data_IF_535424213481
#
_entry.id   IF_535424213481
#
_cell.length_a   1.000
_cell.length_b   1.000
_cell.length_c   1.000
_cell.angle_alpha   90.00
_cell.angle_beta   90.00
_cell.angle_gamma   90.00
#
_symmetry.space_group_name_H-M   'P 1'
#
loop_
_entity.id
_entity.type
_entity.pdbx_description
1 polymer ?
#
# COMPACT_ATOMS: atom_id res chain seq x y z
N UNK A 1 -22.27 40.76 -5.05
CA UNK A 1 -21.35 39.90 -4.17
C UNK A 1 -21.06 39.10 -5.50
N UNK A 2 -20.01 38.66 -5.42
CA UNK A 2 -19.12 38.04 -6.24
C UNK A 2 -19.32 36.51 -5.73
N UNK A 3 -19.79 35.54 -5.82
CA UNK A 3 -19.78 34.09 -5.78
C UNK A 3 -18.18 33.56 -6.39
N UNK A 4 -17.43 33.38 -5.30
CA UNK A 4 -16.23 33.22 -6.08
C UNK A 4 -15.98 31.41 -5.97
N UNK A 5 -16.07 30.82 -6.83
CA UNK A 5 -15.53 29.87 -7.68
C UNK A 5 -14.42 29.02 -7.41
N UNK A 6 -14.26 29.24 -6.03
CA UNK A 6 -13.37 28.12 -5.47
C UNK A 6 -13.24 27.20 -4.96
N UNK A 7 -13.98 26.31 -6.05
CA UNK A 7 -13.10 24.61 -5.54
C UNK A 7 -12.01 24.43 -4.43
N UNK A 8 -13.08 23.82 -3.40
CA UNK A 8 -11.94 23.10 -2.60
C UNK A 8 -11.10 22.21 -2.62
N UNK A 9 -9.96 21.97 -2.02
CA UNK A 9 -8.78 21.00 -2.52
C UNK A 9 -9.12 19.83 -2.60
N UNK A 10 -10.28 19.45 -2.03
CA UNK A 10 -10.86 18.10 -1.85
C UNK A 10 -11.72 17.79 -2.95
N UNK A 11 -12.35 18.97 -3.57
CA UNK A 11 -13.12 18.90 -4.88
C UNK A 11 -12.41 18.81 -6.04
N UNK A 12 -11.04 19.48 -6.00
CA UNK A 12 -10.17 19.63 -6.86
C UNK A 12 -9.35 17.77 -7.11
N UNK A 13 -9.17 17.55 -6.09
CA UNK A 13 -9.10 15.58 -5.60
C UNK A 13 -9.87 14.88 -6.45
N UNK A 14 -10.95 15.47 -5.91
CA UNK A 14 -12.13 14.30 -7.05
C UNK A 14 -12.12 14.43 -7.77
N UNK A 15 -12.17 15.39 -8.73
CA UNK A 15 -11.80 15.91 -10.20
C UNK A 15 -10.69 15.49 -10.99
N UNK A 16 -9.57 15.11 -10.10
CA UNK A 16 -8.84 14.46 -10.55
C UNK A 16 -8.80 13.26 -10.94
N UNK A 17 -9.41 12.50 -9.93
CA UNK A 17 -9.16 10.94 -9.63
C UNK A 17 -10.57 10.16 -9.98
N UNK A 18 -11.69 11.26 -10.39
CA UNK A 18 -12.88 10.41 -9.88
C UNK A 18 -13.48 9.52 -11.32
N UNK A 19 -12.80 9.74 -12.60
CA UNK A 19 -12.78 8.44 -13.55
C UNK A 19 -11.93 7.62 -13.61
N UNK A 20 -11.17 7.53 -12.48
CA UNK A 20 -10.03 6.45 -12.58
C UNK A 20 -10.73 5.31 -11.27
N UNK A 21 -11.89 5.98 -11.05
CA UNK A 21 -12.72 4.58 -10.47
C UNK A 21 -13.82 3.88 -11.22
N UNK A 22 -14.08 2.81 -11.30
CA UNK A 22 -14.95 2.25 -12.09
C UNK A 22 -16.09 1.33 -10.78
N UNK A 23 -17.54 1.11 -11.39
CA UNK A 23 -18.25 0.17 -10.04
C UNK A 23 -17.94 -1.57 -10.99
N UNK A 24 -17.86 -2.53 -10.29
CA UNK A 24 -17.69 -3.44 -10.74
C UNK A 24 -19.14 -4.69 -10.66
N UNK A 25 -19.98 -4.96 -11.54
CA UNK A 25 -21.20 -6.18 -10.89
C UNK A 25 -21.22 -7.28 -10.88
N UNK A 26 -21.44 -7.87 -9.97
CA UNK A 26 -21.15 -8.95 -10.48
C UNK A 26 -22.38 -10.60 -9.77
N UNK A 27 -22.25 -11.45 -10.21
CA UNK A 27 -23.23 -12.15 -10.09
C UNK A 27 -22.85 -13.53 -9.11
N UNK A 28 -23.22 -14.12 -8.19
CA UNK A 28 -23.26 -15.39 -7.23
C UNK A 28 -23.74 -16.50 -7.87
N UNK A 29 -23.10 -17.71 -7.70
CA UNK A 29 -23.83 -19.00 -7.58
C UNK A 29 -25.19 -18.92 -7.44
N UNK A 30 -25.53 -18.15 -6.75
CA UNK A 30 -27.62 -18.39 -6.22
C UNK A 30 -27.85 -16.92 -7.42
N UNK A 31 -27.39 -16.73 -8.55
CA UNK A 31 -28.10 -15.51 -9.08
C UNK A 31 -28.51 -13.98 -8.41
N UNK A 32 -27.54 -14.10 -7.22
CA UNK A 32 -27.87 -12.57 -6.82
C UNK A 32 -26.86 -11.77 -7.49
N UNK A 33 -27.81 -10.74 -7.83
CA UNK A 33 -26.38 -9.54 -8.18
C UNK A 33 -25.98 -8.82 -6.79
N UNK A 34 -24.91 -8.71 -7.06
CA UNK A 34 -23.69 -7.78 -6.59
C UNK A 34 -23.09 -6.58 -6.97
N UNK A 35 -22.38 -5.48 -6.06
CA UNK A 35 -22.15 -4.74 -6.58
C UNK A 35 -20.36 -4.68 -5.80
N UNK A 36 -19.75 -3.86 -6.04
CA UNK A 36 -18.25 -3.39 -5.60
C UNK A 36 -17.86 -2.13 -6.32
N UNK A 37 -16.32 -1.87 -5.94
CA UNK A 37 -15.84 -0.83 -6.21
C UNK A 37 -14.40 -1.42 -7.41
N UNK A 38 -14.00 -0.66 -7.95
CA UNK A 38 -12.02 -1.37 -8.68
C UNK A 38 -11.73 0.71 -9.29
N UNK A 39 -10.32 0.59 -8.84
CA UNK A 39 -9.97 1.46 -9.71
C UNK A 39 -8.23 1.77 -10.10
N UNK A 40 -8.66 2.28 -11.28
CA UNK A 40 -6.85 2.25 -12.06
C UNK A 40 -5.85 2.38 -11.63
N UNK A 41 -4.76 2.03 -11.39
CA UNK A 41 -3.57 2.15 -10.77
C UNK A 41 -2.48 2.35 -12.20
N UNK A 42 -3.04 2.29 -13.22
CA UNK A 42 -1.68 2.45 -14.30
C UNK A 42 -1.58 1.16 -15.19
N UNK A 43 -1.73 1.19 -16.81
CA UNK A 43 -1.24 0.18 -17.64
C UNK A 43 -2.39 -0.84 -17.54
N UNK A 44 -3.80 0.40 -17.80
CA UNK A 44 -5.20 -0.56 -17.74
C UNK A 44 -5.26 -1.84 -16.77
N UNK A 45 -4.32 -1.52 -15.27
CA UNK A 45 -4.24 -2.44 -14.24
C UNK A 45 -5.70 -1.84 -13.09
N UNK A 46 -6.56 -2.94 -13.31
CA UNK A 46 -7.65 -1.98 -12.04
C UNK A 46 -7.63 -3.14 -10.58
N UNK A 47 -7.99 -2.47 -9.25
CA UNK A 47 -7.28 -2.84 -8.01
C UNK A 47 -9.00 -2.85 -7.66
N UNK A 48 -9.23 -4.08 -7.36
CA UNK A 48 -10.57 -4.19 -6.23
C UNK A 48 -10.54 -5.38 -4.93
N UNK A 49 -11.88 -5.12 -4.03
CA UNK A 49 -11.49 -6.15 -2.95
C UNK A 49 -11.88 -7.60 -3.27
N UNK A 50 -11.00 -8.78 -3.02
CA UNK A 50 -10.92 -9.78 -3.51
C UNK A 50 -12.21 -10.15 -3.61
N UNK A 51 -13.12 -10.46 -2.15
CA UNK A 51 -14.72 -10.66 -2.09
C UNK A 51 -15.59 -10.23 -3.00
N UNK A 52 -15.16 -8.99 -3.73
CA UNK A 52 -16.33 -8.28 -4.57
C UNK A 52 -16.47 -9.66 -5.75
N UNK A 53 -15.23 -10.13 -6.38
CA UNK A 53 -15.27 -10.80 -7.37
C UNK A 53 -14.96 -12.28 -7.22
N UNK A 54 -14.41 -13.00 -6.03
CA UNK A 54 -13.96 -14.07 -5.74
C UNK A 54 -14.93 -15.05 -6.14
N UNK A 55 -14.96 -16.56 -6.62
CA UNK A 55 -16.22 -17.17 -6.77
C UNK A 55 -17.45 -16.70 -7.61
N UNK A 56 -17.66 -15.03 -8.29
CA UNK A 56 -18.37 -14.47 -8.94
C UNK A 56 -18.39 -14.34 -10.33
N UNK A 57 -19.28 -14.44 -11.12
CA UNK A 57 -19.15 -14.00 -12.64
C UNK A 57 -19.18 -12.95 -12.52
N UNK A 58 -17.95 -12.02 -12.98
CA UNK A 58 -17.94 -10.62 -13.36
C UNK A 58 -19.13 -10.26 -14.82
N UNK A 59 -20.36 -9.62 -14.23
CA UNK A 59 -21.04 -8.98 -15.35
C UNK A 59 -20.56 -7.79 -15.26
N UNK A 60 -20.11 -6.59 -15.24
CA UNK A 60 -19.82 -5.47 -15.79
C UNK A 60 -18.59 -4.90 -15.11
N UNK A 61 -17.78 -4.02 -15.51
CA UNK A 61 -16.84 -3.20 -14.98
C UNK A 61 -16.72 -1.84 -16.34
N UNK A 62 -17.65 -0.62 -15.28
CA UNK A 62 -17.70 0.29 -16.01
C UNK A 62 -17.49 1.91 -15.07
N UNK A 63 -16.68 2.78 -15.78
CA UNK A 63 -17.03 4.39 -15.17
C UNK A 63 -17.77 4.99 -15.40
N UNK A 64 -18.19 6.06 -14.39
CA UNK A 64 -19.47 6.70 -14.75
C UNK A 64 -19.33 8.61 -14.70
N UNK A 65 -18.00 8.44 -14.96
CA UNK A 65 -17.52 10.06 -14.70
C UNK A 65 -17.24 10.62 -16.27
N UNK A 66 -17.49 11.22 -16.85
CA UNK A 66 -16.68 12.56 -18.02
C UNK A 66 -15.54 13.22 -17.46
N UNK A 67 -14.49 13.09 -17.78
CA UNK A 67 -13.06 13.54 -17.50
C UNK A 67 -13.14 14.57 -18.72
N UNK A 68 -12.42 15.61 -18.17
CA UNK A 68 -11.64 17.19 -19.21
C UNK A 68 -10.13 17.29 -18.61
N UNK A 69 -9.38 16.46 -19.49
CA UNK A 69 -7.95 16.56 -19.36
C UNK A 69 -7.56 17.90 -20.48
N UNK A 70 -6.97 18.53 -19.56
CA UNK A 70 -6.35 19.97 -20.10
C UNK A 70 -4.96 19.68 -20.19
N UNK A 71 -4.42 19.35 -22.45
CA UNK A 71 -2.86 19.05 -22.38
C UNK A 71 -2.31 20.54 -22.52
N UNK A 72 -1.77 21.07 -22.15
CA UNK A 72 -0.44 21.86 -22.36
C UNK A 72 0.22 21.43 -23.77
N UNK A 73 0.48 22.35 -24.53
CA UNK A 73 1.27 22.28 -25.41
C UNK A 73 2.05 22.84 -25.04
N UNK A 74 3.45 22.27 -25.84
CA UNK A 74 4.84 23.11 -25.81
C UNK A 74 5.21 24.46 -26.38
N UNK A 75 4.41 24.44 -27.33
CA UNK A 75 3.94 25.68 -28.09
C UNK A 75 3.01 26.95 -27.53
N UNK A 76 3.51 27.95 -26.57
CA UNK A 76 2.97 28.70 -25.96
C UNK A 76 1.79 29.63 -26.98
N UNK A 77 2.35 29.30 -28.45
CA UNK A 77 0.95 30.18 -29.42
C UNK A 77 -0.49 29.07 -29.75
N UNK A 78 -0.06 27.83 -29.25
CA UNK A 78 -1.01 26.90 -29.50
C UNK A 78 -2.08 26.85 -28.16
N UNK A 79 -3.42 26.81 -28.51
CA UNK A 79 -4.56 26.81 -27.05
C UNK A 79 -4.42 25.32 -26.73
N UNK A 80 -4.55 25.12 -26.06
CA UNK A 80 -4.38 23.78 -25.49
C UNK A 80 -5.18 23.26 -25.43
N UNK A 81 -5.30 21.76 -25.63
CA UNK A 81 -5.86 20.56 -26.10
C UNK A 81 -6.58 20.32 -25.02
N UNK A 82 -8.29 19.83 -25.15
CA UNK A 82 -8.82 19.59 -24.15
C UNK A 82 -9.37 17.82 -24.95
N UNK A 83 -9.20 17.08 -23.72
CA UNK A 83 -9.24 15.63 -24.24
C UNK A 83 -10.48 15.18 -23.18
N UNK A 84 -12.03 15.21 -23.79
CA UNK A 84 -12.62 14.24 -23.45
C UNK A 84 -12.59 12.85 -23.27
N UNK A 85 -12.50 12.65 -22.20
CA UNK A 85 -13.44 10.92 -21.76
C UNK A 85 -14.52 10.62 -21.06
N UNK A 86 -14.82 9.74 -22.41
CA UNK A 86 -16.52 9.75 -21.58
C UNK A 86 -16.31 8.19 -21.11
N UNK A 87 -17.37 7.98 -20.12
CA UNK A 87 -18.22 7.07 -19.22
C UNK A 87 -17.65 5.70 -20.06
N UNK A 88 -17.52 4.73 -19.84
CA UNK A 88 -17.51 3.51 -19.95
C UNK A 88 -17.57 2.48 -19.71
N UNK A 89 -18.13 1.08 -20.24
CA UNK A 89 -17.56 -0.50 -20.01
C UNK A 89 -16.33 -0.90 -20.44
N UNK A 90 -15.81 -1.29 -19.79
CA UNK A 90 -14.35 -1.96 -19.91
C UNK A 90 -14.71 -3.49 -20.03
N UNK A 91 -13.19 -3.74 -21.18
CA UNK A 91 -13.42 -5.32 -21.19
C UNK A 91 -12.35 -5.52 -20.58
N UNK A 92 -12.47 -6.97 -19.33
CA UNK A 92 -11.23 -7.43 -18.76
C UNK A 92 -10.36 -8.58 -20.01
N UNK A 93 -9.19 -8.08 -19.89
CA UNK A 93 -8.10 -8.42 -21.15
C UNK A 93 -7.82 -9.66 -20.65
N UNK A 94 -7.17 -9.42 -19.28
CA UNK A 94 -6.26 -10.23 -18.01
C UNK A 94 -6.92 -10.76 -16.97
N UNK A 95 -6.32 -11.75 -16.08
CA UNK A 95 -6.95 -11.97 -14.85
C UNK A 95 -8.56 -12.21 -15.06
N UNK A 96 -9.44 -11.88 -13.32
CA UNK A 96 -8.70 -11.26 -12.64
C UNK A 96 -8.06 -12.16 -11.68
N UNK A 97 -7.01 -11.81 -10.93
CA UNK A 97 -5.97 -12.48 -9.98
C UNK A 97 -6.32 -12.25 -8.64
N UNK A 98 -6.82 -13.14 -7.23
CA UNK A 98 -6.85 -12.78 -6.62
C UNK A 98 -5.32 -13.10 -5.44
N UNK A 99 -5.24 -12.68 -4.37
CA UNK A 99 -4.57 -13.01 -3.67
C UNK A 99 -4.81 -13.87 -2.88
N UNK A 100 -3.96 -14.96 -1.89
CA UNK A 100 -3.84 -15.80 -1.54
C UNK A 100 -4.63 -15.79 -0.36
N UNK A 101 -3.90 -14.93 0.46
CA UNK A 101 -4.09 -14.82 2.19
C UNK A 101 -4.96 -12.91 2.60
N UNK A 102 -4.88 -12.15 1.25
CA UNK A 102 -5.23 -10.69 1.01
C UNK A 102 -6.76 -10.58 0.43
N UNK A 103 -7.08 -9.66 1.07
CA UNK A 103 -8.63 -9.48 -0.07
C UNK A 103 -8.74 -8.57 -0.89
N UNK A 104 -7.95 -8.75 -1.47
CA UNK A 104 -7.17 -7.51 -2.69
C UNK A 104 -7.54 -8.90 -3.49
N UNK A 105 -7.80 -8.16 -4.97
CA UNK A 105 -7.21 -8.47 -6.25
C UNK A 105 -7.34 -7.67 -7.27
N UNK A 106 -6.40 -7.98 -8.64
CA UNK A 106 -6.41 -7.30 -9.62
C UNK A 106 -6.66 -8.22 -10.93
N UNK A 107 -7.10 -6.94 -12.08
CA UNK A 107 -7.04 -7.39 -13.28
C UNK A 107 -6.89 -6.56 -14.47
N UNK A 108 -6.62 -6.72 -15.46
CA UNK A 108 -6.34 -5.66 -16.95
C UNK A 108 -7.37 -5.34 -17.46
N UNK A 109 -7.86 -4.52 -18.06
CA UNK A 109 -8.78 -3.66 -18.99
C UNK A 109 -7.88 -3.03 -20.45
N UNK A 110 -8.89 -3.80 -21.13
CA UNK A 110 -8.16 -2.54 -22.48
C UNK A 110 -8.44 -1.33 -22.44
N UNK A 111 -7.86 -0.48 -22.25
CA UNK A 111 -7.48 0.96 -22.29
C UNK A 111 -7.54 1.35 -23.50
N UNK A 112 -8.34 2.00 -24.81
CA UNK A 112 -8.41 2.10 -25.82
C UNK A 112 -7.76 3.28 -25.79
N UNK A 113 -7.20 3.96 -24.98
CA UNK A 113 -6.59 6.01 -24.68
C UNK A 113 -5.72 5.90 -23.53
N UNK A 114 -4.26 5.95 -23.74
CA UNK A 114 -3.51 6.31 -23.07
C UNK A 114 -3.57 7.32 -22.13
N UNK A 115 -4.01 7.85 -22.54
CA UNK A 115 -4.85 9.71 -21.19
C UNK A 115 -5.90 9.00 -20.46
N UNK A 116 -6.30 7.60 -20.29
CA UNK A 116 -7.99 7.14 -19.38
C UNK A 116 -6.50 7.12 -17.75
N UNK A 117 -7.55 8.14 -16.96
CA UNK A 117 -6.65 8.51 -15.75
C UNK A 117 -6.57 7.34 -14.68
N UNK A 118 -5.30 7.13 -13.99
CA UNK A 118 -5.07 6.36 -12.99
C UNK A 118 -4.38 6.84 -11.63
N UNK A 119 -4.73 6.02 -10.56
CA UNK A 119 -4.70 7.00 -9.77
C UNK A 119 -3.80 6.67 -9.14
N UNK A 120 -2.43 7.68 -8.33
CA UNK A 120 -1.65 7.81 -8.36
C UNK A 120 -1.29 7.03 -6.94
N UNK A 121 -0.08 5.98 -6.56
CA UNK A 121 0.10 4.81 -5.54
C UNK A 121 0.85 5.94 -4.40
N UNK A 122 0.87 5.43 -3.58
CA UNK A 122 2.03 5.53 -2.36
C UNK A 122 2.94 4.75 -2.58
N UNK A 123 4.10 5.22 -1.85
CA UNK A 123 5.54 4.49 -2.06
C UNK A 123 5.54 3.83 -0.41
N UNK A 124 4.62 4.49 0.19
CA UNK A 124 4.29 3.26 2.00
C UNK A 124 4.38 2.15 1.24
N UNK A 125 5.08 1.47 2.23
CA UNK A 125 5.17 -0.03 2.92
C UNK A 125 4.22 -0.28 3.81
N UNK A 126 3.85 -1.54 4.47
CA UNK A 126 3.41 -2.24 5.65
C UNK A 126 4.37 -2.23 6.59
N UNK A 127 5.81 -2.48 6.22
CA UNK A 127 6.80 -2.50 7.07
C UNK A 127 7.47 -1.04 7.62
N UNK A 128 7.56 0.03 6.68
CA UNK A 128 7.89 1.42 7.21
C UNK A 128 6.46 2.46 7.86
N UNK A 129 5.11 1.74 8.14
CA UNK A 129 3.93 2.56 8.93
C UNK A 129 4.22 2.03 10.14
N UNK A 130 4.30 3.34 10.66
CA UNK A 130 4.60 3.32 12.32
C UNK A 130 3.48 3.42 13.02
N UNK A 131 3.07 3.13 14.40
CA UNK A 131 1.35 3.30 14.93
C UNK A 131 0.70 4.46 14.93
N UNK A 132 1.00 5.36 14.59
CA UNK A 132 1.33 6.67 14.40
C UNK A 132 1.52 7.70 12.97
N UNK A 133 1.83 7.43 12.02
CA UNK A 133 1.58 7.35 10.59
C UNK A 133 0.27 7.33 10.31
N UNK A 134 0.32 8.76 9.53
CA UNK A 134 -1.41 8.79 9.04
C UNK A 134 -2.35 9.41 9.94
N UNK A 135 -2.31 9.17 11.55
CA UNK A 135 -3.66 9.39 11.89
C UNK A 135 -3.25 10.80 11.96
N UNK A 136 -5.20 11.14 11.92
CA UNK A 136 -5.66 12.34 11.99
C UNK A 136 -5.07 12.86 10.32
N UNK A 137 -4.77 12.21 9.18
CA UNK A 137 -4.81 12.61 8.00
C UNK A 137 -6.03 12.73 7.53
N UNK A 138 -6.90 13.38 6.34
CA UNK A 138 -7.63 13.62 5.57
C UNK A 138 -7.38 12.64 4.54
N UNK A 139 -8.89 11.89 4.66
CA UNK A 139 -8.64 11.02 3.27
C UNK A 139 -10.16 11.20 2.40
N UNK A 140 -10.40 11.09 1.62
CA UNK A 140 -11.29 10.86 0.34
C UNK A 140 -11.82 9.40 -0.34
N UNK A 141 -12.55 8.90 0.09
CA UNK A 141 -13.04 7.57 -0.31
C UNK A 141 -13.87 7.84 -1.32
N UNK A 142 -13.58 6.99 -2.17
CA UNK A 142 -14.91 7.11 -3.40
C UNK A 142 -14.68 5.68 -3.94
N UNK A 143 -15.88 5.37 -4.27
CA UNK A 143 -16.70 4.25 -4.43
C UNK A 143 -17.99 3.97 -5.03
N UNK A 144 -18.80 3.27 -5.10
CA UNK A 144 -20.09 2.96 -5.98
C UNK A 144 -20.94 2.15 -4.64
N UNK A 145 -21.24 1.94 -3.24
CA UNK A 145 -22.18 1.93 -2.69
C UNK A 145 -23.84 2.09 -3.53
N UNK A 146 -24.62 1.05 -3.61
CA UNK A 146 -25.79 0.54 -4.08
C UNK A 146 -26.56 2.20 -3.19
N UNK A 147 -27.22 3.05 -3.82
CA UNK A 147 -28.36 3.83 -4.00
C UNK A 147 -29.68 3.52 -3.66
N UNK A 148 -30.72 3.22 -2.55
CA UNK A 148 -31.94 2.15 -3.09
C UNK A 148 -32.58 3.26 -4.31
N UNK A 149 -33.49 2.76 -5.03
CA UNK A 149 -34.21 3.68 -6.05
C UNK A 149 -33.34 4.58 -7.07
N UNK A 150 -32.34 4.38 -6.76
CA UNK A 150 -31.36 4.46 -8.39
C UNK A 150 -31.78 3.50 -9.50
N UNK A 151 -31.52 3.91 -10.93
CA UNK A 151 -31.88 3.36 -11.98
C UNK A 151 -30.32 2.71 -12.81
N UNK A 152 -29.14 3.60 -12.30
CA UNK A 152 -27.99 3.51 -12.61
C UNK A 152 -27.16 3.34 -11.15
N UNK A 153 -25.81 2.81 -11.34
CA UNK A 153 -24.58 2.91 -10.35
C UNK A 153 -24.15 4.45 -10.20
N UNK A 154 -24.24 4.99 -9.27
CA UNK A 154 -23.67 6.31 -8.76
C UNK A 154 -22.61 6.10 -8.19
N UNK A 155 -21.33 7.11 -8.11
CA UNK A 155 -20.60 7.26 -7.94
C UNK A 155 -20.47 8.13 -5.98
N UNK A 156 -20.40 7.76 -5.25
CA UNK A 156 -20.52 7.85 -4.01
C UNK A 156 -19.21 8.10 -3.30
N UNK A 157 -18.82 9.29 -2.65
CA UNK A 157 -17.75 10.16 -2.32
C UNK A 157 -17.79 10.37 -0.59
N UNK A 158 -17.05 10.09 -0.05
CA UNK A 158 -16.85 10.50 1.52
C UNK A 158 -15.47 10.60 1.70
N UNK A 159 -15.70 11.83 2.31
CA UNK A 159 -14.35 12.55 3.36
C UNK A 159 -14.14 12.09 4.90
N UNK A 160 -13.25 11.88 5.67
CA UNK A 160 -12.71 11.23 6.56
C UNK A 160 -11.53 11.99 6.74
N UNK A 161 -11.40 11.06 8.42
CA UNK A 161 -9.66 11.03 8.84
C UNK A 161 -9.25 9.26 9.06
N UNK A 162 -8.16 9.35 9.03
CA UNK A 162 -7.78 7.87 9.62
C UNK A 162 -7.23 8.44 11.04
N UNK A 163 -8.20 7.28 11.93
CA UNK A 163 -8.49 7.00 13.05
C UNK A 163 -7.56 6.48 13.66
N UNK A 164 -7.04 5.50 13.31
CA UNK A 164 -5.81 4.12 13.75
C UNK A 164 -5.53 3.74 12.57
N UNK A 165 -3.77 3.42 12.77
CA UNK A 165 -3.20 2.61 12.45
C UNK A 165 -3.31 0.94 12.77
N UNK A 166 -3.97 0.08 12.25
CA UNK A 166 -3.62 -1.98 13.55
C UNK A 166 -3.04 -2.90 12.25
N UNK A 167 -3.34 -3.41 13.09
CA UNK A 167 -2.65 -4.86 12.45
C UNK A 167 -4.01 -5.68 12.73
N UNK A 168 -4.24 -6.51 11.80
CA UNK A 168 -5.15 -7.79 12.05
C UNK A 168 -4.88 -9.26 12.10
N UNK A 169 -5.42 -10.10 12.32
CA UNK A 169 -5.07 -11.53 12.92
C UNK A 169 -4.62 -12.05 11.23
N UNK A 170 -5.91 -11.72 10.58
CA UNK A 170 -5.57 -12.03 9.26
C UNK A 170 -5.13 -11.58 7.89
N UNK A 171 -4.46 -10.87 8.30
CA UNK A 171 -3.52 -9.92 6.99
C UNK A 171 -2.15 -9.45 7.42
N UNK A 172 -1.23 -9.42 6.55
CA UNK A 172 0.37 -9.50 6.91
C UNK A 172 0.51 -8.04 6.20
N UNK A 173 -0.82 -6.78 6.05
CA UNK A 173 -0.40 -5.75 5.86
C UNK A 173 -1.18 -4.41 6.70
N UNK A 174 -0.70 -3.74 7.01
CA UNK A 174 -1.45 -2.58 7.86
C UNK A 174 -2.89 -2.20 7.09
N UNK A 175 -3.75 -2.28 7.92
CA UNK A 175 -4.67 -1.70 8.05
C UNK A 175 -5.35 -0.10 8.60
N UNK A 176 -6.11 0.49 7.60
CA UNK A 176 -6.39 1.79 8.47
C UNK A 176 -7.77 1.60 8.79
N UNK A 177 -8.31 2.13 9.85
CA UNK A 177 -9.82 2.60 10.60
C UNK A 177 -10.06 4.27 10.13
N UNK A 178 -10.87 3.89 9.31
CA UNK A 178 -11.40 5.81 9.22
C UNK A 178 -12.54 6.08 9.74
N UNK A 179 -12.61 7.51 9.84
CA UNK A 179 -13.93 7.92 10.61
C UNK A 179 -15.06 8.18 9.98
N UNK A 180 -14.91 7.24 8.48
CA UNK A 180 -16.36 7.36 7.79
C UNK A 180 -16.96 6.07 7.82
N UNK A 181 -18.58 6.01 7.74
CA UNK A 181 -19.26 4.84 7.95
C UNK A 181 -18.82 3.67 6.87
N UNK A 182 -18.52 2.65 7.39
CA UNK A 182 -18.70 1.63 6.28
C UNK A 182 -20.01 1.52 5.83
N UNK A 183 -19.51 1.06 4.24
CA UNK A 183 -21.16 0.51 3.61
C UNK A 183 -21.00 -0.43 2.66
N UNK A 184 -21.98 -1.81 2.65
CA UNK A 184 -21.61 -2.21 1.09
C UNK A 184 -21.79 -1.51 0.13
N UNK A 185 -20.82 -1.84 -1.10
CA UNK A 185 -20.69 -1.17 -2.68
C UNK A 185 -19.30 -0.25 -2.74
N UNK A 186 -18.98 -0.24 -1.14
CA UNK A 186 -17.23 1.09 -0.70
C UNK A 186 -16.48 0.22 -1.07
N UNK A 187 -16.56 -1.30 -1.19
CA UNK A 187 -15.31 -2.60 -0.86
C UNK A 187 -14.83 -2.46 -2.29
N UNK A 188 -13.45 -2.46 -2.74
CA UNK A 188 -12.94 -2.06 -3.49
C UNK A 188 -12.46 -0.84 -4.16
N UNK A 189 -13.40 0.07 -3.32
CA UNK A 189 -13.06 1.62 -3.60
C UNK A 189 -11.78 2.30 -2.85
N UNK A 190 -10.95 3.29 -3.65
CA UNK A 190 -10.29 3.67 -3.13
C UNK A 190 -9.91 4.40 -2.09
N UNK A 191 -9.44 5.04 -1.51
CA UNK A 191 -9.13 6.00 -0.67
C UNK A 191 -7.52 6.22 -0.49
N UNK A 192 -8.14 7.85 -1.16
CA UNK A 192 -7.39 9.10 -1.35
C UNK A 192 -6.82 9.49 -0.11
N UNK A 193 -4.68 10.12 0.29
CA UNK A 193 -4.83 11.08 1.29
C UNK A 193 -5.02 12.43 0.15
N UNK A 194 -4.82 13.28 1.12
CA UNK A 194 -4.92 14.60 0.99
C UNK A 194 -4.25 15.17 -0.12
N UNK A 195 -3.18 14.54 -0.24
CA UNK A 195 -1.94 14.80 -0.85
C UNK A 195 -2.26 13.99 -2.26
N UNK A 196 -2.70 13.60 -2.75
CA UNK A 196 -3.68 12.78 -4.15
C UNK A 196 -2.60 11.42 -4.02
N UNK A 197 -2.61 10.37 -3.47
CA UNK A 197 -1.93 8.90 -3.52
C UNK A 197 -2.58 8.09 -2.56
N UNK A 198 -3.13 7.11 -3.29
CA UNK A 198 -3.78 5.88 -2.91
C UNK A 198 -3.18 5.39 -1.70
N UNK A 199 -3.55 5.66 -0.05
CA UNK A 199 -3.18 5.51 0.95
C UNK A 199 -3.79 3.35 1.14
N UNK A 200 -4.96 3.24 0.61
CA UNK A 200 -5.15 1.97 0.47
C UNK A 200 -6.53 1.68 0.01
N UNK A 201 -7.26 0.49 -0.37
CA UNK A 201 -8.68 0.18 -0.80
C UNK A 201 -9.63 -0.05 0.62
N UNK A 202 -10.77 0.09 0.27
CA UNK A 202 -11.94 -0.48 0.87
C UNK A 202 -12.10 -2.14 0.94
N UNK A 203 -11.81 -2.50 2.41
CA UNK A 203 -12.02 -4.34 2.15
C UNK A 203 -13.43 -4.54 2.81
N UNK A 204 -13.14 -4.64 4.29
CA UNK A 204 -14.57 -5.02 5.18
C UNK A 204 -14.76 -3.99 5.95
N UNK A 205 -15.93 -4.24 7.02
CA UNK A 205 -16.00 -3.96 8.07
C UNK A 205 -15.47 -4.62 9.25
N UNK A 206 -15.03 -4.21 10.27
CA UNK A 206 -14.55 -4.81 11.44
C UNK A 206 -15.65 -4.67 12.15
N UNK A 207 -16.51 -5.54 12.08
CA UNK A 207 -17.46 -6.03 13.03
C UNK A 207 -17.42 -7.29 13.47
N UNK A 208 -18.24 -7.66 14.75
CA UNK A 208 -18.32 -8.88 15.56
C UNK A 208 -19.56 -9.42 15.15
N UNK A 209 -19.52 -10.98 14.83
CA UNK A 209 -20.65 -11.77 14.45
C UNK A 209 -21.53 -11.06 13.08
N UNK A 210 -22.90 -11.17 13.77
CA UNK A 210 -23.90 -11.13 12.78
C UNK A 210 -24.13 -9.37 12.91
N UNK A 211 -23.43 -8.78 13.17
CA UNK A 211 -23.15 -7.48 13.19
C UNK A 211 -23.50 -6.64 11.68
N UNK A 212 -24.38 -5.68 11.96
CA UNK A 212 -24.67 -4.43 10.75
C UNK A 212 -23.59 -4.41 10.44
N UNK A 213 -23.06 -4.58 8.72
CA UNK A 213 -21.87 -3.67 8.04
C UNK A 213 -21.48 -2.23 8.78
N UNK A 214 -22.33 -1.58 8.92
CA UNK A 214 -22.80 0.02 9.31
C UNK A 214 -22.33 0.22 10.70
N UNK A 215 -22.14 -0.52 11.71
CA UNK A 215 -22.00 -0.85 13.26
C UNK A 215 -20.26 -1.08 13.22
N UNK A 216 -19.45 -2.04 12.05
CA UNK A 216 -18.03 -2.01 12.05
C UNK A 216 -17.45 -0.87 11.85
N UNK A 217 -16.12 -1.09 12.21
CA UNK A 217 -14.52 0.27 11.63
C UNK A 217 -15.12 -0.25 10.00
N UNK A 218 -14.99 1.12 9.44
CA UNK A 218 -14.22 1.25 7.62
C UNK A 218 -13.01 1.27 7.98
N UNK A 219 -12.23 -0.43 7.27
CA UNK A 219 -11.43 -0.79 7.33
C UNK A 219 -10.40 -0.83 5.99
N UNK A 220 -9.89 -0.31 5.96
CA UNK A 220 -9.00 0.05 4.50
C UNK A 220 -7.80 -0.28 4.29
N UNK A 221 -7.27 -1.65 3.53
CA UNK A 221 -6.20 -2.37 3.41
C UNK A 221 -5.27 -1.55 2.93
N UNK A 222 -4.04 -1.86 3.45
CA UNK A 222 -2.44 -1.01 2.65
C UNK A 222 -2.79 -1.11 0.86
N UNK A 223 -2.56 0.18 0.39
CA UNK A 223 -1.93 -0.36 -0.76
C UNK A 223 -0.85 -1.11 -1.76
N UNK A 224 -0.18 -1.53 -0.39
CA UNK A 224 0.86 -2.20 -0.43
C UNK A 224 0.82 -3.27 -1.11
N UNK A 225 0.02 -3.79 -0.83
CA UNK A 225 -1.11 -5.36 -1.29
C UNK A 225 -0.92 -5.39 -2.62
N UNK A 226 -1.86 -4.13 -3.18
CA UNK A 226 -2.05 -4.74 -4.08
C UNK A 226 -1.11 -3.87 -5.34
N UNK A 227 -0.46 -2.93 -4.56
CA UNK A 227 1.00 -2.84 -5.32
C UNK A 227 1.86 -4.60 -5.92
N UNK A 228 2.30 -5.30 -4.68
CA UNK A 228 2.91 -6.69 -4.94
C UNK A 228 1.92 -7.52 -5.67
N UNK A 229 0.62 -7.51 -5.77
CA UNK A 229 -0.05 -8.38 -6.80
C UNK A 229 0.08 -7.83 -8.12
N UNK A 230 0.12 -6.79 -8.16
CA UNK A 230 0.12 -6.25 -9.44
C UNK A 230 1.30 -6.48 -10.32
N UNK A 231 2.30 -6.24 -9.32
CA UNK A 231 4.29 -6.50 -9.55
C UNK A 231 4.31 -8.05 -10.03
N UNK A 232 3.81 -8.68 -9.07
CA UNK A 232 3.57 -10.17 -9.11
C UNK A 232 3.32 -11.22 -10.70
N UNK A 233 1.50 -10.36 -11.33
CA UNK A 233 1.10 -10.51 -12.04
C UNK A 233 1.06 -9.81 -13.70
N UNK A 234 1.35 -8.74 -13.47
CA UNK A 234 1.43 -8.00 -14.65
C UNK A 234 2.64 -7.33 -14.78
N UNK A 235 4.04 -7.83 -13.84
CA UNK A 235 5.37 -6.82 -14.23
C UNK A 235 5.38 -5.72 -14.21
N UNK A 236 4.41 -4.88 -13.33
CA UNK A 236 4.03 -3.27 -13.13
C UNK A 236 5.19 -2.57 -12.88
N UNK A 237 5.52 -1.22 -13.62
CA UNK A 237 6.59 -0.47 -13.80
C UNK A 237 6.19 0.40 -12.48
N UNK A 238 6.97 0.28 -11.06
CA UNK A 238 6.83 1.11 -10.25
C UNK A 238 7.81 2.28 -10.38
N UNK A 239 9.03 2.76 -10.87
CA UNK A 239 9.56 3.35 -11.36
C UNK A 239 8.62 4.37 -12.47
N UNK A 240 8.42 4.12 -13.28
CA UNK A 240 7.30 4.75 -14.01
C UNK A 240 5.79 5.49 -13.47
N UNK A 241 5.49 5.06 -12.18
CA UNK A 241 4.25 5.74 -11.57
C UNK A 241 5.01 6.01 -10.60
N UNK A 242 6.37 6.93 -10.25
CA UNK A 242 6.91 7.69 -9.23
C UNK A 242 6.81 6.90 -8.02
N UNK A 243 7.01 5.26 -7.76
CA UNK A 243 6.85 4.87 -6.76
C UNK A 243 7.90 4.43 -6.47
N UNK A 244 8.81 4.64 -5.35
CA UNK A 244 10.09 4.46 -4.81
C UNK A 244 10.08 3.45 -3.65
N UNK A 245 10.25 1.96 -3.68
CA UNK A 245 10.10 1.19 -2.64
C UNK A 245 11.71 0.81 -2.67
N UNK A 246 11.84 0.40 -1.28
CA UNK A 246 13.00 -0.28 -1.38
C UNK A 246 14.40 0.53 -2.30
N UNK A 247 14.72 1.48 -2.32
CA UNK A 247 16.07 2.12 -3.11
C UNK A 247 17.44 1.84 -2.03
N UNK A 248 16.74 1.75 -0.59
CA UNK A 248 18.06 2.14 0.17
C UNK A 248 18.41 1.12 1.16
N UNK A 249 17.63 0.13 1.82
CA UNK A 249 17.64 -1.10 2.54
C UNK A 249 17.69 -2.25 2.05
N UNK A 250 18.77 -3.07 2.12
CA UNK A 250 19.01 -4.15 1.48
C UNK A 250 18.76 -5.17 2.36
N UNK A 251 18.47 -5.19 3.97
CA UNK A 251 17.32 -5.66 5.08
C UNK A 251 17.52 -4.67 5.92
N UNK A 252 15.72 -4.97 6.63
CA UNK A 252 15.68 -4.48 7.74
C UNK A 252 14.59 -5.46 8.23
N UNK A 253 15.29 -6.11 9.35
CA UNK A 253 14.40 -6.85 10.85
C UNK A 253 14.13 -6.33 12.18
N UNK A 254 13.21 -5.93 11.80
CA UNK A 254 12.40 -5.20 13.42
C UNK A 254 11.91 -6.69 14.62
N UNK A 255 12.66 -6.93 15.35
CA UNK A 255 12.01 -7.23 16.22
C UNK A 255 11.70 -7.28 17.91
N UNK A 256 10.50 -7.68 18.46
CA UNK A 256 10.53 -7.28 20.22
C UNK A 256 10.25 -8.38 20.64
N UNK A 257 10.13 -7.97 21.81
CA UNK A 257 9.78 -8.69 23.17
C UNK A 257 8.86 -8.63 23.73
N UNK A 258 8.33 -10.01 24.20
CA UNK A 258 6.88 -9.99 25.22
C UNK A 258 6.39 -8.44 25.80
N UNK A 259 6.84 -8.29 26.32
CA UNK A 259 6.60 -6.65 27.35
C UNK A 259 6.12 -6.02 26.33
N UNK A 260 6.52 -5.33 25.05
CA UNK A 260 6.25 -4.09 24.91
C UNK A 260 5.63 -4.84 23.30
N UNK A 261 5.84 -6.27 22.34
CA UNK A 261 4.85 -7.09 21.63
C UNK A 261 3.22 -6.72 21.87
N UNK A 262 3.27 -7.25 22.86
CA UNK A 262 1.34 -6.95 23.68
C UNK A 262 0.84 -5.70 24.10
N UNK A 263 1.53 -4.71 23.60
CA UNK A 263 0.75 -3.42 23.72
C UNK A 263 0.86 -2.86 22.53
N UNK A 264 1.67 -2.83 21.50
CA UNK A 264 1.88 -2.10 20.32
C UNK A 264 2.44 -3.31 19.29
N UNK A 265 1.69 -3.84 18.48
CA UNK A 265 2.21 -4.19 17.53
C UNK A 265 3.12 -3.45 16.41
N UNK A 266 3.37 -2.27 16.24
CA UNK A 266 4.00 -1.71 15.18
C UNK A 266 5.49 -1.11 15.83
N UNK A 267 5.53 -1.58 17.41
CA UNK A 267 6.68 -1.03 17.54
C UNK A 267 7.78 -2.05 18.17
N UNK A 268 9.05 -1.66 17.55
CA UNK A 268 10.08 -2.61 17.83
C UNK A 268 11.56 -1.75 19.21
N UNK A 269 12.16 -2.99 19.84
CA UNK A 269 12.86 -2.82 20.71
C UNK A 269 14.11 -3.76 20.37
N UNK A 270 14.14 -4.14 19.07
CA UNK A 270 15.73 -4.36 18.69
C UNK A 270 14.96 -4.29 17.24
N UNK A 271 16.53 -3.90 16.24
CA UNK A 271 16.26 -3.76 14.95
C UNK A 271 17.81 -4.47 14.07
N UNK A 272 17.84 -5.29 13.22
CA UNK A 272 19.30 -5.00 12.41
C UNK A 272 18.68 -4.64 11.27
N UNK A 273 19.30 -3.32 10.95
CA UNK A 273 19.29 -2.70 9.22
C UNK A 273 20.26 -2.47 8.67
N UNK A 274 20.83 -3.01 7.53
CA UNK A 274 21.60 -2.68 6.48
C UNK A 274 21.37 -2.14 4.98
N UNK A 275 22.07 -0.76 4.99
CA UNK A 275 21.65 -0.82 3.20
C UNK A 275 22.60 -0.94 2.58
N UNK A 276 22.74 -0.91 1.61
CA UNK A 276 23.39 -1.22 0.23
C UNK A 276 23.06 -0.84 -1.23
N UNK A 277 23.54 0.71 -1.44
CA UNK A 277 23.10 0.97 -2.53
C UNK A 277 23.99 0.73 -3.86
N UNK A 278 25.03 -0.22 -3.79
CA UNK A 278 26.08 -0.40 -4.89
C UNK A 278 27.31 0.48 -4.57
N UNK A 279 27.37 1.65 -3.68
CA UNK A 279 28.24 2.80 -3.44
C UNK A 279 28.22 2.67 -2.11
N UNK A 280 27.87 2.72 -1.33
CA UNK A 280 27.99 2.69 0.40
C UNK A 280 26.97 2.12 0.50
N UNK A 281 28.07 1.29 2.15
CA UNK A 281 27.45 0.10 2.60
C UNK A 281 27.19 0.64 4.23
N UNK A 282 26.43 0.52 5.26
CA UNK A 282 26.30 0.15 6.73
C UNK A 282 25.63 -0.50 6.98
N UNK A 283 26.06 -0.90 8.26
CA UNK A 283 24.77 -1.35 9.39
C UNK A 283 24.42 -0.91 10.19
N UNK A 284 23.09 -0.90 11.15
CA UNK A 284 23.18 -0.15 12.38
C UNK A 284 21.92 -1.12 13.08
N UNK A 285 22.78 -1.55 14.18
CA UNK A 285 21.74 -2.63 15.40
C UNK A 285 21.54 -1.15 16.52
N UNK A 286 20.36 -1.45 16.97
CA UNK A 286 19.67 -1.10 17.58
C UNK A 286 18.72 -2.16 18.76
N UNK A 287 19.14 -1.84 19.78
CA UNK A 287 18.28 -2.59 20.71
C UNK A 287 18.41 -2.10 22.27
N UNK A 288 17.25 -2.13 22.71
CA UNK A 288 17.19 -1.58 24.16
C UNK A 288 17.91 -2.26 25.09
N UNK A 289 17.94 -3.24 25.20
CA UNK A 289 18.37 -4.19 26.10
C UNK A 289 20.31 -4.16 25.53
N UNK A 290 20.71 -3.49 26.36
CA UNK A 290 22.73 -3.16 26.56
C UNK A 290 23.08 -4.33 26.59
N UNK A 291 22.86 -5.30 27.15
CA UNK A 291 23.04 -6.53 27.06
C UNK A 291 23.18 -7.23 26.23
N UNK A 292 22.35 -7.26 25.57
CA UNK A 292 22.14 -7.83 23.65
C UNK A 292 22.41 -6.94 22.73
N UNK A 293 22.89 -5.65 22.67
CA UNK A 293 23.38 -4.76 21.62
C UNK A 293 24.76 -5.18 21.05
N UNK A 294 25.83 -5.53 21.59
CA UNK A 294 27.11 -5.67 21.70
C UNK A 294 27.24 -7.23 21.19
N UNK A 295 26.47 -8.19 21.55
CA UNK A 295 26.13 -9.48 21.64
C UNK A 295 25.65 -9.61 19.81
N UNK A 296 24.63 -9.00 19.36
CA UNK A 296 24.18 -8.64 18.12
C UNK A 296 25.31 -8.05 17.11
N UNK A 297 25.82 -7.51 17.18
CA UNK A 297 27.00 -6.59 16.99
C UNK A 297 28.13 -8.31 16.59
N UNK A 298 28.79 -8.57 17.59
CA UNK A 298 29.27 -9.94 17.41
C UNK A 298 29.10 -11.13 16.76
N UNK A 299 27.63 -11.42 16.43
CA UNK A 299 27.20 -12.62 15.67
C UNK A 299 27.48 -12.00 14.42
N UNK A 300 26.99 -10.70 14.03
CA UNK A 300 27.03 -9.98 12.70
C UNK A 300 28.59 -10.46 12.19
N UNK A 301 29.46 -9.51 13.10
CA UNK A 301 31.07 -9.37 12.66
C UNK A 301 31.63 -10.99 12.35
N UNK A 302 30.79 -12.48 13.06
CA UNK A 302 31.44 -13.67 13.02
C UNK A 302 31.20 -13.95 11.55
N UNK A 303 30.45 -13.41 10.91
CA UNK A 303 29.76 -13.75 9.24
C UNK A 303 30.70 -13.00 8.81
N UNK A 304 30.79 -11.37 8.40
CA UNK A 304 31.54 -10.65 7.59
C UNK A 304 31.95 -9.72 8.89
N UNK A 305 33.38 -9.47 8.61
CA UNK A 305 34.12 -8.74 9.57
C UNK A 305 33.34 -7.34 9.32
N UNK A 306 33.00 -6.31 10.55
CA UNK A 306 32.85 -5.45 10.66
C UNK A 306 33.34 -4.26 11.72
N UNK A 307 32.93 -2.71 11.41
CA UNK A 307 33.72 -2.20 12.97
C UNK A 307 32.54 -0.72 13.65
N UNK A 308 32.92 -0.59 14.56
CA UNK A 308 31.80 0.25 15.44
C UNK A 308 32.68 1.84 14.48
N UNK A 309 31.49 2.65 13.94
CA UNK A 309 31.48 3.41 14.31
C UNK A 309 31.34 4.59 15.54
N UNK A 310 32.38 4.78 16.49
CA UNK A 310 31.55 5.16 17.66
C UNK A 310 31.13 6.88 17.55
N UNK A 311 31.89 7.90 16.02
CA UNK A 311 30.65 8.76 16.65
C UNK A 311 29.38 9.21 16.01
N UNK A 312 28.72 7.91 15.12
CA UNK A 312 27.61 7.54 15.23
C UNK A 312 26.79 6.59 16.19
N UNK A 313 27.69 6.00 16.90
CA UNK A 313 26.90 5.17 17.56
C UNK A 313 26.36 5.74 18.96
N UNK A 314 25.53 5.85 19.68
CA UNK A 314 24.57 5.94 20.66
C UNK A 314 24.31 4.92 21.79
N UNK A 315 24.27 5.06 23.19
CA UNK A 315 23.35 4.04 23.73
C UNK A 315 22.84 2.85 23.19
N UNK A 316 21.62 2.94 22.66
CA UNK A 316 20.69 2.06 21.96
C UNK A 316 21.06 1.76 20.88
N UNK A 317 22.37 1.90 20.11
CA UNK A 317 22.36 1.91 18.38
C UNK A 317 23.95 2.06 18.66
N UNK A 318 24.28 0.45 17.72
CA UNK A 318 25.55 0.42 17.03
C UNK A 318 25.55 1.29 15.67
N UNK A 319 26.15 1.91 15.09
CA UNK A 319 26.56 2.41 13.90
C UNK A 319 27.42 1.86 12.90
N UNK A 320 28.10 0.60 12.18
CA UNK A 320 29.03 -0.03 11.69
C UNK A 320 29.11 -0.01 10.64
N UNK A 321 30.75 -0.18 9.72
CA UNK A 321 30.48 -0.44 8.61
C UNK A 321 31.63 -1.98 8.35
N UNK A 322 31.50 -2.16 7.22
CA UNK A 322 32.63 -3.32 6.61
C UNK A 322 33.70 -3.22 6.53
N UNK A 323 33.96 -4.04 7.16
CA UNK A 323 35.88 -3.50 6.70
C UNK A 323 36.29 -3.82 5.37
N UNK A 324 35.39 -4.77 4.60
CA UNK A 324 35.98 -4.74 3.28
C UNK A 324 34.74 -4.53 2.43
N UNK A 325 34.95 -5.10 1.05
CA UNK A 325 33.40 -5.16 0.15
C UNK A 325 32.30 -6.58 0.35
N UNK A 326 31.79 -6.67 1.33
CA UNK A 326 31.28 -8.11 1.67
C UNK A 326 30.03 -8.15 0.22
N UNK A 327 29.98 -9.32 -0.43
CA UNK A 327 29.14 -9.10 -1.24
C UNK A 327 27.29 -9.23 -0.45
N UNK A 328 26.27 -8.59 -0.92
CA UNK A 328 24.72 -8.60 -0.35
C UNK A 328 24.18 -9.91 0.18
N UNK A 329 24.52 -11.14 -0.66
CA UNK A 329 24.27 -12.58 0.18
C UNK A 329 24.99 -12.49 1.49
N UNK A 330 26.07 -11.99 1.99
CA UNK A 330 27.09 -12.32 3.04
C UNK A 330 25.84 -11.28 3.99
N UNK A 331 25.84 -9.91 4.24
CA UNK A 331 25.03 -9.15 4.62
C UNK A 331 24.11 -9.43 4.86
N UNK A 332 23.26 -10.02 4.26
CA UNK A 332 21.55 -10.40 4.40
C UNK A 332 21.74 -11.99 5.45
N UNK A 333 22.87 -12.91 5.10
CA UNK A 333 22.99 -14.11 6.71
C UNK A 333 23.65 -13.30 7.34
N UNK A 334 24.08 -12.36 7.47
CA UNK A 334 24.39 -12.01 8.75
C UNK A 334 23.53 -11.04 9.57
N UNK A 335 23.11 -10.55 8.74
CA UNK A 335 21.17 -9.77 9.53
C UNK A 335 20.58 -11.26 9.90
N UNK A 336 20.04 -12.11 9.22
CA UNK A 336 19.31 -13.28 9.37
C UNK A 336 19.87 -14.27 10.65
N UNK A 337 21.23 -13.96 10.54
CA UNK A 337 22.13 -14.61 12.33
C UNK A 337 21.53 -13.83 13.34
N UNK A 338 21.93 -12.15 13.13
CA UNK A 338 21.61 -11.74 13.98
C UNK A 338 19.87 -11.79 14.59
N UNK A 339 18.82 -11.91 13.58
CA UNK A 339 17.46 -12.35 13.71
C UNK A 339 17.22 -13.36 14.89
N UNK A 340 17.94 -14.70 14.56
CA UNK A 340 18.00 -15.60 14.75
C UNK A 340 18.66 -15.76 16.41
N UNK A 341 19.17 -14.51 16.63
CA UNK A 341 20.03 -14.51 18.26
C UNK A 341 18.69 -13.99 18.80
N UNK A 342 18.48 -12.66 18.28
CA UNK A 342 17.18 -12.16 19.04
C UNK A 342 15.96 -12.67 19.21
N UNK A 343 15.73 -14.30 18.63
CA UNK A 343 14.75 -14.70 18.46
C UNK A 343 15.03 -16.06 19.78
N UNK A 344 16.42 -16.27 20.26
CA UNK A 344 16.89 -16.73 21.27
C UNK A 344 16.86 -16.38 22.29
N UNK A 345 16.65 -15.29 22.16
CA UNK A 345 16.62 -14.14 23.72
C UNK A 345 15.37 -13.92 23.84
N UNK A 346 14.36 -14.72 23.96
CA UNK A 346 12.72 -14.12 23.92
C UNK A 346 12.12 -13.09 23.08
N UNK A 347 12.80 -12.86 22.20
CA UNK A 347 11.99 -11.93 21.36
C UNK A 347 11.26 -12.55 19.92
N UNK A 348 10.65 -11.99 19.50
CA UNK A 348 10.01 -12.50 17.96
C UNK A 348 10.43 -11.29 17.46
N UNK A 349 10.11 -11.81 15.78
CA UNK A 349 10.26 -11.00 14.73
C UNK A 349 9.15 -9.90 14.78
N UNK A 350 9.13 -8.71 14.27
CA UNK A 350 7.76 -7.68 14.21
C UNK A 350 7.57 -8.08 12.45
N UNK A 351 8.61 -7.48 11.67
CA UNK A 351 8.55 -7.82 10.40
C UNK A 351 9.93 -7.67 9.95
N UNK A 352 9.80 -7.96 8.48
CA UNK A 352 11.72 -8.32 8.07
C UNK A 352 11.32 -7.47 6.22
N UNK A 353 12.13 -6.45 6.13
CA UNK A 353 11.79 -6.20 4.37
C UNK A 353 13.30 -6.49 3.97
N UNK A 354 12.90 -7.20 2.74
CA UNK A 354 13.97 -7.94 2.15
C UNK A 354 14.41 -6.75 0.41
N UNK A 355 15.33 -6.56 0.48
CA UNK A 355 15.33 -6.20 -1.27
C UNK A 355 15.66 -7.23 -2.16
N UNK A 356 15.58 -7.80 -3.12
CA UNK A 356 16.05 -8.62 -4.09
C UNK A 356 16.61 -7.78 -4.95
N UNK A 357 17.10 -6.97 -5.81
CA UNK A 357 17.82 -6.27 -6.75
C UNK A 357 18.77 -6.47 -7.01
N UNK A 358 19.69 -6.75 -6.01
CA UNK A 358 20.78 -6.51 -5.30
C UNK A 358 21.43 -8.26 -5.33
N UNK A 359 20.69 -9.14 -5.04
CA UNK A 359 20.37 -11.07 -4.50
C UNK A 359 20.22 -11.42 -5.73
N UNK A 360 19.88 -11.07 -6.95
CA UNK A 360 19.86 -11.66 -8.11
C UNK A 360 21.18 -11.88 -8.66
N UNK A 361 21.58 -13.14 -9.03
CA UNK A 361 22.67 -13.19 -9.90
C UNK A 361 22.22 -12.97 -11.01
N UNK A 362 23.83 -11.92 -11.37
CA UNK A 362 23.86 -11.41 -12.51
C UNK A 362 23.67 -12.68 -13.62
N UNK A 363 22.41 -13.28 -13.90
CA UNK A 363 22.55 -14.65 -15.19
C UNK A 363 23.31 -14.29 -16.44
#
# INVERSE_FOLDING_TARGET
>A
MAFEDKKTDIQKLYAQYAGAVAYVTVEDDEQNEGIGSAFHIGDGIFVTAKHVIDNKKILEVATTKRIELTQETIDEEKEPEIIIIEPKVHNIIEGPFVNENEDISVFKVDLENDFFPSVQLGSHTSHEITDSQFVLANVLVIGYPPIPFTNTPNQVVASGQVNAVIDVRHSDYVHFVLSTMARGGFSGGVVLSESGFALGLVTESLGTGESLVETGYMSILSIDSAIELAVKHFDFNLQKYGIYRDQDSLIEVKMVNESLGRLNSRLFNACVYVYDDDRDVFMEFICDDQELLHPAYEIFNSVTPIHIDESMSKDNLLFTQPSDNPPATLLVTAAEAVRDFFMKSDYHELSTKRNSWQIRDKA
#
